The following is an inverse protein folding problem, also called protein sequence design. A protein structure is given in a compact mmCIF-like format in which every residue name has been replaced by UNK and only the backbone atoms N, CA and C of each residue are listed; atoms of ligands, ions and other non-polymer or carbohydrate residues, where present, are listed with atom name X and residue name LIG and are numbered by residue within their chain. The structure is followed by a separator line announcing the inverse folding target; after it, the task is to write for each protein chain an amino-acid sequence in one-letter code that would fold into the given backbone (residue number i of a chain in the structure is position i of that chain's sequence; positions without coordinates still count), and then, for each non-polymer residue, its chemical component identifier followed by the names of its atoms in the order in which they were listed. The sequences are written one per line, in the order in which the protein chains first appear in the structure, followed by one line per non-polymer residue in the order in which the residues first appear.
data_IF_012123651663
#
_entry.id   IF_012123651663
#
_cell.length_a   1.000
_cell.length_b   1.000
_cell.length_c   1.000
_cell.angle_alpha   90.00
_cell.angle_beta   90.00
_cell.angle_gamma   90.00
#
_symmetry.space_group_name_H-M   'P 1'
#
loop_
_entity.id
_entity.type
_entity.pdbx_description
1 polymer ?
#
# COMPACT_ATOMS: atom_id res chain seq x y z
N UNK A 1 -13.31 -3.54 -3.73
CA UNK A 1 -12.46 -4.23 -3.03
C UNK A 1 -11.02 -3.25 -2.21
N UNK A 2 -10.51 -3.37 -2.68
CA UNK A 2 -9.46 -2.42 -1.78
C UNK A 2 -9.76 -1.22 -1.14
N UNK A 3 -10.50 -0.28 -1.47
CA UNK A 3 -10.82 1.09 -0.63
C UNK A 3 -11.73 0.52 0.50
N UNK A 4 -12.32 -0.77 0.39
CA UNK A 4 -13.57 -1.24 1.44
C UNK A 4 -12.06 -1.52 2.70
N UNK A 5 -11.40 -2.17 2.22
CA UNK A 5 -10.34 -2.78 2.99
C UNK A 5 -9.61 -2.00 4.21
N UNK A 6 -9.46 -0.84 2.93
CA UNK A 6 -8.31 0.21 3.39
C UNK A 6 -8.84 0.64 4.71
N UNK A 7 -10.41 0.78 4.50
CA UNK A 7 -11.30 1.59 5.26
C UNK A 7 -11.44 0.59 6.97
N UNK A 8 -11.93 -0.52 6.68
CA UNK A 8 -11.54 -1.57 7.58
C UNK A 8 -10.60 -1.58 8.26
N UNK A 9 -9.36 -1.50 7.73
CA UNK A 9 -7.93 -1.33 8.47
C UNK A 9 -7.89 -0.12 9.41
N UNK A 10 -8.02 0.99 8.78
CA UNK A 10 -8.40 2.31 9.90
C UNK A 10 -9.08 1.71 10.95
N UNK A 11 -10.43 1.35 10.42
CA UNK A 11 -11.44 1.28 12.30
C UNK A 11 -10.47 -0.07 12.95
N UNK A 12 -9.69 -1.23 12.44
CA UNK A 12 -8.87 -2.17 12.95
C UNK A 12 -7.71 -1.24 13.92
N UNK A 13 -7.31 -0.32 13.35
CA UNK A 13 -6.37 0.23 14.30
C UNK A 13 -6.24 1.21 14.98
N UNK A 14 -7.64 2.32 14.33
CA UNK A 14 -8.72 2.50 15.55
C UNK A 14 -8.81 1.78 16.91
N UNK A 15 -9.48 0.84 17.01
CA UNK A 15 -9.38 -0.05 17.86
C UNK A 15 -8.74 -0.75 18.74
N UNK A 16 -7.44 -0.85 17.96
CA UNK A 16 -6.31 -1.66 18.90
C UNK A 16 -5.58 -0.39 19.53
N UNK A 17 -5.67 0.32 18.64
CA UNK A 17 -5.15 1.66 19.96
C UNK A 17 -5.83 2.26 20.92
N UNK A 18 -7.00 2.16 20.88
CA UNK A 18 -7.54 2.23 22.19
C UNK A 18 -7.45 1.68 23.60
N UNK A 19 -6.78 0.20 23.27
CA UNK A 19 -6.12 -0.41 24.00
C UNK A 19 -4.51 0.07 24.29
N UNK A 20 -3.83 0.01 23.28
CA UNK A 20 -2.52 -0.11 23.59
C UNK A 20 -2.35 0.89 22.30
N UNK A 21 -1.47 2.13 22.44
CA UNK A 21 -1.01 2.92 21.35
C UNK A 21 0.27 2.59 21.01
N UNK A 22 0.88 1.84 20.85
CA UNK A 22 2.12 1.24 19.89
C UNK A 22 1.62 0.20 18.93
N UNK A 23 0.16 0.29 19.26
CA UNK A 23 -0.26 -0.38 17.93
C UNK A 23 -0.42 0.53 16.50
N UNK A 24 -0.34 1.94 16.70
CA UNK A 24 -0.11 3.21 15.73
C UNK A 24 1.30 2.77 15.08
N UNK A 25 2.06 3.10 15.81
CA UNK A 25 3.68 3.06 15.66
C UNK A 25 4.19 1.84 14.63
N UNK A 26 3.37 0.37 15.28
CA UNK A 26 3.83 -0.75 14.13
C UNK A 26 2.62 -0.61 13.19
N UNK A 27 1.81 -0.07 12.85
CA UNK A 27 0.95 -0.06 11.97
C UNK A 27 1.01 1.17 10.92
N UNK A 28 1.65 2.06 11.50
CA UNK A 28 2.00 3.51 10.34
C UNK A 28 2.55 3.26 9.01
N UNK A 29 3.65 2.62 8.82
CA UNK A 29 4.73 2.57 8.07
C UNK A 29 3.95 1.83 6.64
N UNK A 30 3.35 0.38 7.30
CA UNK A 30 2.47 -0.43 6.51
C UNK A 30 1.25 0.30 6.17
N UNK A 31 0.91 1.04 6.67
CA UNK A 31 -0.60 1.60 6.53
C UNK A 31 -0.19 2.23 5.17
N UNK A 32 0.63 3.23 5.31
CA UNK A 32 1.17 4.30 4.70
C UNK A 32 1.49 3.80 3.34
N UNK A 33 2.15 2.92 2.96
CA UNK A 33 2.33 1.71 2.06
C UNK A 33 1.36 1.30 1.25
N UNK A 34 0.32 1.02 2.35
CA UNK A 34 -0.55 0.45 1.53
C UNK A 34 -1.99 1.50 1.11
N UNK A 35 -2.08 3.02 1.56
CA UNK A 35 -2.87 3.25 1.01
C UNK A 35 -2.12 3.93 -0.23
N UNK A 36 -0.35 4.21 -0.54
CA UNK A 36 0.17 4.43 -1.39
C UNK A 36 -0.23 3.60 -2.48
N UNK A 37 -0.12 2.46 -2.44
CA UNK A 37 -0.31 1.10 -3.40
C UNK A 37 -1.75 1.28 -4.06
N UNK A 38 -3.10 1.87 -3.19
CA UNK A 38 -4.04 2.04 -4.05
C UNK A 38 -4.80 3.45 -4.57
N UNK A 39 -3.76 4.17 -3.83
CA UNK A 39 -3.53 5.58 -5.19
C UNK A 39 -2.90 5.69 -6.22
N UNK A 40 -1.84 4.87 -6.16
CA UNK A 40 -1.34 4.70 -7.36
C UNK A 40 -2.06 3.67 -8.79
N UNK A 41 -2.67 3.01 -7.97
CA UNK A 41 -3.43 1.68 -8.91
C UNK A 41 -4.65 2.71 -8.75
N UNK A 42 -5.43 3.92 -8.22
CA UNK A 42 -6.60 4.55 -8.55
C UNK A 42 -6.00 5.97 -10.04
N UNK A 43 -4.58 6.45 -9.38
CA UNK A 43 -4.71 7.34 -10.54
C UNK A 43 -4.00 6.65 -12.00
N UNK A 44 -3.27 5.43 -12.30
CA UNK A 44 -3.07 4.70 -13.50
C UNK A 44 -4.28 4.35 -14.03
N UNK A 45 -5.54 3.91 -13.23
CA UNK A 45 -7.17 3.42 -13.65
C UNK A 45 -7.85 4.71 -14.26
N UNK A 46 -7.38 6.19 -13.60
CA UNK A 46 -7.55 7.02 -14.10
C UNK A 46 -6.81 7.76 -16.01
N UNK A 47 -5.46 7.49 -15.71
CA UNK A 47 -4.93 7.11 -17.15
C UNK A 47 -5.42 6.22 -17.93
N UNK A 48 -5.73 5.22 -17.66
CA UNK A 48 -6.12 4.23 -18.46
C UNK A 48 -7.38 4.30 -19.12
N UNK A 49 -8.42 4.66 -18.75
CA UNK A 49 -9.66 4.88 -18.67
C UNK A 49 -9.45 6.58 -19.90
N UNK A 50 -9.00 7.49 -19.73
CA UNK A 50 -8.77 8.35 -20.77
C UNK A 50 -7.85 7.85 -21.74
N UNK A 51 -6.80 6.69 -22.14
CA UNK A 51 -6.25 6.11 -22.58
C UNK A 51 -6.92 5.41 -23.63
N UNK A 52 -7.74 4.70 -22.90
CA UNK A 52 -9.02 3.57 -24.20
C UNK A 52 -10.25 4.60 -24.47
N UNK A 53 -10.38 5.83 -24.36
CA UNK A 53 -11.38 6.51 -24.77
C UNK A 53 -10.58 7.19 -25.70
N UNK A 54 -8.97 7.58 -25.89
CA UNK A 54 -8.39 8.32 -26.87
C UNK A 54 -8.28 7.21 -27.83
N UNK A 55 -7.94 6.28 -27.81
CA UNK A 55 -7.97 4.74 -28.69
C UNK A 55 -9.44 4.79 -29.65
N UNK A 56 -10.48 4.79 -28.80
CA UNK A 56 -11.60 4.19 -29.17
C UNK A 56 -11.77 5.41 -30.42
N UNK A 57 -11.69 6.36 -29.44
CA UNK A 57 -12.06 7.63 -30.83
C UNK A 57 -11.48 8.31 -32.12
N UNK A 58 -9.96 7.88 -31.99
CA UNK A 58 -8.89 7.85 -32.77
C UNK A 58 -8.81 9.52 -32.80
N UNK A 59 -9.08 10.14 -31.83
CA UNK A 59 -8.59 11.61 -31.41
C UNK A 59 -7.53 11.90 -30.89
N UNK A 60 -7.21 11.07 -30.45
CA UNK A 60 -5.62 11.36 -30.08
C UNK A 60 -4.53 12.31 -29.68
N UNK A 61 -4.65 12.95 -29.01
CA UNK A 61 -3.41 14.19 -29.13
C UNK A 61 -1.94 13.47 -29.45
N UNK A 62 -1.81 12.53 -29.04
CA UNK A 62 -0.21 11.83 -28.73
C UNK A 62 -0.75 10.06 -30.22
N UNK A 63 0.64 9.89 -30.31
CA UNK A 63 0.78 8.49 -30.46
C UNK A 63 -0.36 7.63 -30.12
N UNK A 64 -0.56 6.31 -31.35
CA UNK A 64 -1.77 5.18 -30.97
C UNK A 64 -0.54 4.54 -29.91
N UNK A 65 0.56 4.46 -29.84
CA UNK A 65 1.54 3.31 -29.62
C UNK A 65 1.34 4.07 -27.76
N UNK A 66 1.56 5.16 -27.52
CA UNK A 66 1.88 5.74 -26.42
C UNK A 66 0.56 5.70 -25.24
N UNK A 67 -0.86 5.71 -26.14
CA UNK A 67 -1.90 5.04 -25.32
C UNK A 67 -1.98 3.64 -25.13
N UNK A 68 -1.37 2.91 -25.88
CA UNK A 68 -1.64 1.41 -25.42
C UNK A 68 -0.31 1.34 -24.61
N UNK A 69 0.46 2.02 -24.34
CA UNK A 69 2.02 1.81 -23.32
C UNK A 69 1.19 1.97 -22.02
N UNK A 70 -0.18 3.17 -21.83
CA UNK A 70 -0.24 3.64 -20.76
C UNK A 70 -1.26 2.80 -20.41
N UNK A 71 -2.10 2.11 -21.40
CA UNK A 71 -3.19 0.67 -21.09
C UNK A 71 -2.06 -0.52 -20.66
N UNK A 72 -1.05 -0.70 -20.75
CA UNK A 72 -0.10 -1.82 -20.84
C UNK A 72 0.33 -1.27 -18.93
N UNK A 73 0.55 -0.40 -19.27
CA UNK A 73 1.33 -0.20 -17.73
C UNK A 73 0.31 -0.05 -16.44
N UNK A 74 -0.74 0.35 -16.71
CA UNK A 74 -1.69 0.54 -15.54
C UNK A 74 -1.80 -1.38 -15.23
N UNK A 75 -2.26 -2.66 -16.53
CA UNK A 75 -2.08 -3.68 -16.48
C UNK A 75 -1.02 -3.93 -15.52
N UNK A 76 0.03 -3.52 -15.63
CA UNK A 76 1.12 -3.87 -14.69
C UNK A 76 0.86 -3.65 -13.09
N UNK A 77 0.69 -2.40 -13.45
CA UNK A 77 0.54 -1.81 -11.47
C UNK A 77 -0.92 -2.51 -11.01
N UNK A 78 -1.33 -2.78 -11.54
CA UNK A 78 -2.84 -4.24 -10.90
C UNK A 78 -2.39 -5.42 -10.90
N UNK A 79 -1.30 -6.23 -11.78
CA UNK A 79 -1.16 -7.25 -11.57
C UNK A 79 -0.17 -7.63 -10.68
N UNK A 80 1.08 -6.37 -11.03
CA UNK A 80 2.30 -6.86 -9.82
C UNK A 80 2.77 -6.34 -8.64
N UNK A 81 2.17 -4.85 -8.76
CA UNK A 81 2.52 -3.70 -7.74
C UNK A 81 1.13 -3.78 -6.58
N UNK A 82 0.19 -3.59 -6.92
CA UNK A 82 -0.74 -3.93 -6.12
C UNK A 82 -0.81 -4.83 -5.02
N UNK A 83 -0.67 -6.39 -5.73
CA UNK A 83 -0.49 -7.20 -4.59
C UNK A 83 0.19 -7.08 -3.60
N UNK A 84 1.60 -6.50 -3.65
CA UNK A 84 2.05 -6.40 -2.59
C UNK A 84 1.40 -5.73 -1.46
N UNK A 85 0.33 -4.85 -1.78
CA UNK A 85 -0.65 -4.52 -0.11
C UNK A 85 -1.07 -5.62 0.63
N UNK A 86 -1.08 -6.80 -0.04
CA UNK A 86 -1.22 -8.24 0.71
C UNK A 86 0.05 -8.22 2.37
N UNK A 87 0.87 -8.07 1.86
CA UNK A 87 2.29 -8.07 2.84
C UNK A 87 2.24 -7.11 3.88
N UNK A 88 1.86 -6.02 3.46
CA UNK A 88 1.65 -4.47 4.45
C UNK A 88 0.44 -5.11 5.05
N UNK A 89 -0.91 -5.45 4.82
CA UNK A 89 -1.68 -5.64 5.49
C UNK A 89 -1.05 -7.10 6.56
N UNK A 90 -0.77 -7.65 6.40
CA UNK A 90 -0.35 -8.72 7.34
C UNK A 90 0.77 -8.03 8.09
N UNK A 91 2.11 -7.68 8.21
CA UNK A 91 2.87 -6.58 8.72
C UNK A 91 2.18 -5.61 10.00
N UNK A 92 1.10 -4.95 9.13
CA UNK A 92 0.45 -3.74 10.48
C UNK A 92 -0.03 -4.53 11.45
N UNK A 93 -0.78 -5.72 11.34
CA UNK A 93 -0.90 -6.60 12.76
C UNK A 93 -0.31 -7.95 13.39
N UNK A 94 0.96 -7.12 13.04
CA UNK A 94 1.82 -8.61 14.08
C UNK A 94 2.00 -8.07 15.27
N UNK A 95 2.02 -9.06 16.34
CA UNK A 95 2.08 -8.97 17.34
C UNK A 95 2.93 -7.43 17.95
N UNK A 96 2.42 -7.16 19.01
CA UNK A 96 3.64 -5.66 19.54
C UNK A 96 4.57 -6.03 20.37
N UNK A 97 4.55 -7.25 21.24
CA UNK A 97 5.48 -8.49 21.31
C UNK A 97 6.79 -8.27 20.42
N UNK A 98 6.50 -8.73 19.31
CA UNK A 98 7.69 -9.28 18.20
C UNK A 98 8.57 -7.52 18.00
N UNK A 99 8.07 -6.57 18.28
CA UNK A 99 9.04 -6.07 17.81
C UNK A 99 9.29 -5.08 19.17
N UNK A 100 8.73 -5.19 20.24
CA UNK A 100 8.34 -4.10 21.33
C UNK A 100 9.11 -4.64 22.52
N UNK A 101 9.58 -6.48 22.28
CA UNK A 101 9.62 -7.29 23.69
C UNK A 101 10.64 -7.37 23.96
N UNK A 102 11.83 -7.04 23.13
CA UNK A 102 13.06 -6.85 23.17
C UNK A 102 13.53 -5.92 24.62
N UNK A 103 14.14 -6.43 25.29
CA UNK A 103 14.76 -5.96 26.38
C UNK A 103 15.67 -4.66 26.55
N UNK A 104 16.00 -3.43 26.30
CA UNK A 104 17.13 -2.74 26.28
C UNK A 104 18.28 -3.18 26.16
N UNK A 105 18.73 -3.93 27.55
CA UNK A 105 19.71 -4.24 27.82
C UNK A 105 20.37 -5.65 26.55
N UNK A 106 19.42 -6.16 25.86
CA UNK A 106 19.57 -7.46 24.56
C UNK A 106 20.22 -6.63 23.14
N UNK A 107 20.06 -5.06 23.56
CA UNK A 107 19.91 -4.58 22.03
C UNK A 107 21.59 -4.36 21.51
N UNK A 108 22.60 -4.65 22.80
CA UNK A 108 24.27 -4.76 22.90
C UNK A 108 24.40 -5.88 23.70
N UNK A 109 25.45 -6.26 23.63
CA UNK A 109 26.21 -7.12 25.23
C UNK A 109 27.60 -6.68 24.76
N UNK A 110 28.03 -5.21 24.55
CA UNK A 110 29.13 -4.68 24.99
C UNK A 110 29.58 -4.30 26.13
N UNK A 111 28.37 -3.97 27.26
CA UNK A 111 28.32 -3.45 28.67
C UNK A 111 28.97 -4.10 29.22
N UNK A 112 29.71 -5.28 29.07
CA UNK A 112 30.61 -6.31 29.65
C UNK A 112 31.76 -6.25 29.76
N UNK A 113 32.50 -5.73 28.65
CA UNK A 113 33.95 -5.68 28.39
C UNK A 113 34.53 -4.40 28.96
#
# INVERSE_FOLDING_TARGET
RYSFEWQALTYRIAMGARKNADVIGIASVDYLLYAGYISLAQHWLRMEEAAAKSLASGKGKLPKEFYEAKVKTSAFVFDHLLPRTSTHRAAMFTPVSSIMGMKESEFSFDHAL
#
